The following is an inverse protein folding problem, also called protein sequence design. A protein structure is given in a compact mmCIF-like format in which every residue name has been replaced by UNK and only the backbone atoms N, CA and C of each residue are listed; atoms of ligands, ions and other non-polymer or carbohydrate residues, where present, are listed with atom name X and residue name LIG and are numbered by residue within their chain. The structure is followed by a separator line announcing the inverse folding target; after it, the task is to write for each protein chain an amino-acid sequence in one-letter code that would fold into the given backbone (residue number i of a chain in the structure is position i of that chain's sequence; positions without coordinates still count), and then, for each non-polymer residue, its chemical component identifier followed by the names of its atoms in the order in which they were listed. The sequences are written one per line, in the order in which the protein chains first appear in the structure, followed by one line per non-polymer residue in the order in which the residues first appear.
data_IF_689303634680
#
_entry.id   IF_689303634680
#
_cell.length_a   1.000
_cell.length_b   1.000
_cell.length_c   1.000
_cell.angle_alpha   90.00
_cell.angle_beta   90.00
_cell.angle_gamma   90.00
#
_symmetry.space_group_name_H-M   'P 1'
#
loop_
_entity.id
_entity.type
_entity.pdbx_description
1 polymer ?
#
# COMPACT_ATOMS: atom_id res chain seq x y z
N UNK A 1 -8.26 -24.53 7.14
CA UNK A 1 -8.83 -26.07 5.96
C UNK A 1 -8.69 -25.27 4.55
N UNK A 2 -7.57 -25.84 3.94
CA UNK A 2 -6.77 -26.13 2.33
C UNK A 2 -8.20 -26.53 1.42
N UNK A 3 -8.88 -26.45 0.75
CA UNK A 3 -10.07 -26.98 -0.06
C UNK A 3 -8.97 -27.79 -1.70
N UNK A 4 -8.69 -26.68 -1.90
CA UNK A 4 -7.34 -27.39 -2.89
C UNK A 4 -6.17 -26.63 -3.22
N UNK A 5 -5.16 -27.52 -3.03
CA UNK A 5 -3.51 -26.94 -3.04
C UNK A 5 -3.19 -25.90 -4.18
N UNK A 6 -3.84 -25.97 -5.31
CA UNK A 6 -3.85 -25.54 -6.72
C UNK A 6 -4.89 -25.45 -7.52
N UNK A 7 -5.04 -23.88 -7.91
CA UNK A 7 -6.50 -23.65 -8.23
C UNK A 7 -6.17 -23.50 -10.15
N UNK A 8 -4.73 -22.66 -10.51
CA UNK A 8 -4.51 -22.61 -12.18
C UNK A 8 -2.86 -22.94 -12.29
N UNK A 9 -2.70 -22.98 -12.94
CA UNK A 9 -0.89 -22.98 -13.81
C UNK A 9 -0.07 -21.89 -13.07
N UNK A 10 1.07 -21.63 -12.83
CA UNK A 10 1.83 -20.75 -11.85
C UNK A 10 2.26 -19.55 -12.85
N UNK A 11 1.95 -20.02 -14.39
CA UNK A 11 1.68 -18.28 -15.25
C UNK A 11 0.43 -18.53 -15.25
N UNK A 12 -0.42 -18.72 -15.21
CA UNK A 12 -2.11 -18.17 -15.42
C UNK A 12 -1.98 -17.47 -14.25
N UNK A 13 -1.88 -17.74 -13.02
CA UNK A 13 -1.85 -16.70 -12.11
C UNK A 13 -0.56 -15.31 -11.84
N UNK A 14 0.59 -15.69 -12.38
CA UNK A 14 0.85 -14.48 -12.69
C UNK A 14 0.35 -13.53 -13.67
N UNK A 15 0.33 -14.24 -14.53
CA UNK A 15 -0.91 -13.33 -15.74
C UNK A 15 -1.89 -12.31 -15.44
N UNK A 16 -2.88 -12.55 -14.46
CA UNK A 16 -3.78 -12.50 -13.62
C UNK A 16 -3.47 -11.44 -12.83
N UNK A 17 -2.58 -11.91 -11.86
CA UNK A 17 -2.18 -10.67 -10.99
C UNK A 17 -1.62 -9.77 -11.86
N UNK A 18 -0.68 -9.75 -12.73
CA UNK A 18 -0.20 -8.71 -13.54
C UNK A 18 -1.40 -7.81 -14.53
N UNK A 19 -2.28 -8.53 -14.68
CA UNK A 19 -3.87 -7.76 -15.46
C UNK A 19 -4.66 -7.11 -14.71
N UNK A 20 -4.33 -7.73 -13.31
CA UNK A 20 -4.95 -7.07 -11.77
C UNK A 20 -4.45 -5.57 -11.92
N UNK A 21 -3.38 -6.02 -11.59
CA UNK A 21 -2.17 -4.95 -10.86
C UNK A 21 -2.01 -3.73 -12.32
N UNK A 22 -2.50 -3.23 -13.53
CA UNK A 22 -2.49 -2.61 -14.42
C UNK A 22 -4.09 -2.10 -14.25
N UNK A 23 -5.32 -2.79 -13.99
CA UNK A 23 -6.57 -2.13 -13.65
C UNK A 23 -6.52 -0.72 -12.65
N UNK A 24 -5.05 -1.35 -11.74
CA UNK A 24 -5.35 -0.33 -10.77
C UNK A 24 -4.07 0.59 -11.12
N UNK A 25 -2.92 0.38 -11.51
CA UNK A 25 -1.93 1.50 -12.15
C UNK A 25 -2.35 2.39 -13.62
N UNK A 26 -3.48 2.16 -14.40
CA UNK A 26 -3.68 2.15 -15.61
C UNK A 26 -5.15 2.53 -15.97
N UNK A 27 -6.03 1.93 -14.89
CA UNK A 27 -7.61 1.49 -15.70
C UNK A 27 -8.02 2.07 -14.47
N UNK A 28 -9.47 1.95 -14.35
CA UNK A 28 -10.85 2.43 -13.89
C UNK A 28 -10.16 2.41 -12.06
N UNK A 29 -9.56 1.27 -11.74
CA UNK A 29 -9.10 1.38 -10.35
C UNK A 29 -8.12 2.31 -9.90
N UNK A 30 -7.80 2.72 -10.45
CA UNK A 30 -6.57 3.93 -9.85
C UNK A 30 -6.71 4.87 -8.52
N UNK A 31 -8.00 5.05 -8.18
CA UNK A 31 -8.15 5.61 -6.66
C UNK A 31 -8.14 4.10 -5.82
N UNK A 32 -8.17 3.34 -5.97
CA UNK A 32 -8.11 1.73 -4.65
C UNK A 32 -5.98 1.55 -4.53
N UNK A 33 -5.47 1.84 -5.54
CA UNK A 33 -3.69 2.33 -5.91
C UNK A 33 -3.23 3.02 -4.67
N UNK A 34 -2.00 2.70 -4.03
CA UNK A 34 -1.06 3.11 -3.50
C UNK A 34 0.43 3.41 -3.95
N UNK A 35 0.96 4.65 -3.64
CA UNK A 35 2.05 5.07 -4.33
C UNK A 35 3.37 4.36 -3.27
N UNK A 36 2.79 3.77 -2.24
CA UNK A 36 3.72 2.71 -1.06
C UNK A 36 3.89 1.51 -1.38
N UNK A 37 2.75 0.57 -1.75
CA UNK A 37 2.76 -0.26 -2.24
C UNK A 37 2.06 -0.88 -3.30
N UNK A 38 1.93 -2.09 -4.27
CA UNK A 38 1.31 -2.27 -5.37
C UNK A 38 0.09 -3.22 -4.74
N UNK A 39 -1.36 -2.71 -5.54
CA UNK A 39 -2.45 -3.09 -5.75
C UNK A 39 -2.84 -4.10 -6.72
N UNK A 40 -3.75 -5.23 -6.67
CA UNK A 40 -4.26 -5.81 -7.46
C UNK A 40 -6.03 -6.05 -7.16
N UNK A 41 -6.64 -5.49 -7.95
CA UNK A 41 -7.68 -5.88 -8.02
C UNK A 41 -8.86 -5.24 -9.12
N UNK A 42 -10.13 -5.65 -9.22
CA UNK A 42 -11.13 -5.26 -9.72
C UNK A 42 -12.49 -4.45 -9.50
N UNK A 43 -12.67 -3.54 -10.57
CA UNK A 43 -13.82 -2.92 -10.01
C UNK A 43 -14.96 -3.44 -10.20
N UNK A 44 -16.53 -2.66 -9.79
CA UNK A 44 -17.46 -4.03 -10.58
C UNK A 44 -18.60 -2.38 -9.90
N UNK A 45 -19.66 -2.24 -11.16
CA UNK A 45 -20.36 -1.52 -11.35
C UNK A 45 -22.22 -2.43 -11.88
N UNK A 46 -22.50 -3.16 -10.94
CA UNK A 46 -23.88 -3.79 -11.09
C UNK A 46 -25.47 -2.41 -10.87
N UNK A 47 -26.38 -2.87 -12.00
CA UNK A 47 -27.58 -2.24 -11.25
C UNK A 47 -28.35 -3.42 -10.66
N UNK A 48 -28.83 -3.15 -9.45
CA UNK A 48 -29.75 -4.14 -8.63
C UNK A 48 -31.00 -3.91 -9.12
N UNK A 49 -31.73 -5.32 -9.69
CA UNK A 49 -33.25 -5.15 -9.71
C UNK A 49 -34.27 -5.41 -8.52
N UNK A 50 -35.09 -4.35 -8.56
CA UNK A 50 -36.23 -4.20 -7.54
C UNK A 50 -37.07 -5.47 -7.72
N UNK A 51 -36.75 -6.18 -7.78
CA UNK A 51 -37.88 -7.91 -7.34
C UNK A 51 -38.88 -7.61 -8.98
N UNK A 52 -39.90 -8.04 -8.62
CA UNK A 52 -40.85 -7.92 -9.92
C UNK A 52 -41.07 -6.59 -10.43
N UNK A 53 -40.84 -5.74 -9.91
CA UNK A 53 -40.84 -4.71 -11.19
C UNK A 53 -39.56 -4.36 -11.71
N UNK A 54 -38.52 -5.07 -11.47
CA UNK A 54 -37.18 -4.96 -12.19
C UNK A 54 -36.50 -3.93 -12.06
N UNK A 55 -35.54 -3.28 -13.59
CA UNK A 55 -34.95 -2.13 -13.50
C UNK A 55 -35.23 -0.67 -13.60
N UNK A 56 -36.48 -0.44 -13.70
CA UNK A 56 -37.02 0.71 -14.58
C UNK A 56 -37.75 1.61 -13.85
N UNK A 57 -38.49 1.05 -12.83
CA UNK A 57 -38.99 1.86 -11.72
C UNK A 57 -38.07 2.44 -10.48
N UNK A 58 -38.32 4.44 -10.31
CA UNK A 58 -37.84 4.35 -9.28
C UNK A 58 -36.52 4.76 -9.15
N UNK A 59 -35.72 5.09 -10.73
CA UNK A 59 -34.67 5.45 -10.29
C UNK A 59 -33.87 4.23 -9.95
N UNK A 60 -32.51 4.21 -10.66
CA UNK A 60 -31.80 3.19 -10.89
C UNK A 60 -31.02 3.02 -9.52
N UNK A 61 -31.04 1.06 -8.84
CA UNK A 61 -30.23 1.13 -7.63
C UNK A 61 -29.02 0.78 -8.27
N UNK A 62 -27.30 1.05 -7.72
CA UNK A 62 -26.54 0.33 -7.79
C UNK A 62 -26.12 -0.13 -6.95
N UNK A 63 -25.41 -1.18 -7.05
CA UNK A 63 -24.06 -2.04 -6.42
C UNK A 63 -22.52 -1.80 -6.71
N UNK A 64 -21.77 -1.05 -6.06
CA UNK A 64 -20.74 -0.74 -6.83
C UNK A 64 -19.67 -1.37 -5.78
N UNK A 65 -18.88 -2.01 -6.51
CA UNK A 65 -17.77 -2.58 -5.73
C UNK A 65 -16.19 -2.49 -6.38
N UNK A 66 -15.36 -3.09 -5.29
CA UNK A 66 -13.94 -2.70 -5.54
C UNK A 66 -13.74 -4.49 -4.50
N UNK A 67 -12.98 -5.49 -5.52
CA UNK A 67 -11.94 -6.63 -4.65
C UNK A 67 -10.76 -6.22 -5.07
N UNK A 68 -10.04 -6.82 -4.19
CA UNK A 68 -8.75 -6.59 -4.40
C UNK A 68 -8.09 -7.62 -3.56
N UNK A 69 -6.16 -7.41 -3.58
CA UNK A 69 -5.33 -7.98 -2.81
C UNK A 69 -4.20 -6.73 -3.16
N UNK A 70 -3.96 -7.21 -1.52
CA UNK A 70 -2.62 -6.60 -1.66
C UNK A 70 -1.28 -6.93 -0.20
N UNK A 71 0.15 -6.94 -0.31
CA UNK A 71 0.91 -6.17 -1.70
C UNK A 71 0.58 -7.43 -2.81
N UNK A 72 0.35 -6.68 -3.85
CA UNK A 72 0.25 -7.40 -5.33
C UNK A 72 1.58 -9.08 -5.23
N UNK A 73 2.65 -7.95 -5.23
CA UNK A 73 3.85 -9.28 -5.44
C UNK A 73 3.93 -10.16 -4.36
N UNK A 74 3.48 -9.91 -3.12
CA UNK A 74 3.87 -10.42 -1.94
C UNK A 74 2.25 -10.66 -1.10
N UNK A 75 1.02 -11.25 -1.98
CA UNK A 75 -0.22 -11.23 -1.56
C UNK A 75 0.04 -12.07 -0.06
N UNK A 76 -0.65 -10.73 0.92
CA UNK A 76 -1.43 -11.21 2.16
C UNK A 76 -2.44 -10.65 2.98
N UNK A 77 -3.46 -10.35 2.53
CA UNK A 77 -4.47 -9.36 2.48
C UNK A 77 -5.87 -9.48 1.33
N UNK A 78 -6.56 -9.46 1.23
CA UNK A 78 -7.31 -9.74 0.72
C UNK A 78 -8.76 -9.07 1.08
N UNK A 79 -9.51 -8.23 0.00
CA UNK A 79 -10.54 -6.80 0.57
C UNK A 79 -11.69 -6.65 -0.25
N UNK A 80 -12.57 -6.85 -0.28
CA UNK A 80 -14.10 -6.56 -1.32
C UNK A 80 -14.75 -5.31 -0.26
N UNK A 81 -15.02 -4.37 -1.28
CA UNK A 81 -15.89 -3.17 -0.79
C UNK A 81 -17.12 -3.22 -1.20
N UNK A 82 -18.19 -3.23 -0.89
CA UNK A 82 -19.62 -3.07 -1.84
C UNK A 82 -20.17 -1.96 -1.10
N UNK A 83 -20.92 -1.31 -2.07
CA UNK A 83 -21.37 0.34 -1.98
C UNK A 83 -22.60 0.43 -2.55
N UNK A 84 -23.86 0.13 -1.99
CA UNK A 84 -25.29 0.70 -2.43
C UNK A 84 -25.37 2.16 -2.89
N UNK A 85 -25.88 2.29 -3.81
CA UNK A 85 -26.00 3.58 -4.45
C UNK A 85 -27.36 3.92 -5.55
N UNK A 86 -27.99 4.58 -4.74
CA UNK A 86 -29.68 5.18 -5.85
C UNK A 86 -28.51 6.17 -6.86
N UNK A 87 -29.07 5.79 -7.91
CA UNK A 87 -28.63 7.18 -9.17
C UNK A 87 -27.37 7.34 -9.35
N UNK A 88 -27.19 7.94 -10.21
CA UNK A 88 -25.53 8.89 -11.07
C UNK A 88 -25.32 9.51 -9.88
N UNK A 89 -23.47 9.63 -9.89
CA UNK A 89 -22.68 9.34 -10.69
C UNK A 89 -22.67 7.97 -10.05
N UNK A 90 -22.38 6.46 -10.31
CA UNK A 90 -22.31 5.41 -10.09
C UNK A 90 -21.08 4.84 -10.16
N UNK A 91 -19.72 4.50 -9.53
CA UNK A 91 -18.90 4.35 -9.73
C UNK A 91 -18.09 3.21 -8.74
N UNK A 92 -17.55 2.13 -9.19
CA UNK A 92 -17.18 1.00 -8.49
C UNK A 92 -15.65 1.44 -8.11
N UNK A 93 -14.87 1.91 -8.97
CA UNK A 93 -13.79 2.32 -9.12
C UNK A 93 -13.31 3.62 -8.16
N UNK A 94 -14.43 4.43 -8.64
CA UNK A 94 -14.19 6.31 -7.78
C UNK A 94 -15.35 5.78 -6.37
N UNK A 95 -15.73 5.07 -6.11
CA UNK A 95 -16.28 5.22 -4.82
C UNK A 95 -15.77 3.75 -3.75
N UNK A 96 -16.12 2.76 -4.04
CA UNK A 96 -15.09 1.27 -3.09
C UNK A 96 -13.70 1.39 -4.02
N UNK A 97 -13.06 1.87 -4.64
CA UNK A 97 -12.02 2.07 -4.96
C UNK A 97 -11.51 2.88 -3.23
N UNK A 98 -11.88 4.22 -3.51
CA UNK A 98 -11.23 5.04 -2.35
C UNK A 98 -11.33 4.63 -1.24
N UNK A 99 -12.15 3.78 -0.54
CA UNK A 99 -13.06 3.01 0.92
C UNK A 99 -11.41 1.86 1.13
N UNK A 100 -11.40 1.45 -0.38
CA UNK A 100 -10.54 -0.24 -0.53
C UNK A 100 -9.16 0.69 -0.30
N UNK A 101 -8.24 2.13 -0.65
CA UNK A 101 -7.39 2.08 -0.59
C UNK A 101 -6.97 2.89 0.75
N UNK A 102 -8.20 3.46 1.61
CA UNK A 102 -7.97 3.43 2.87
C UNK A 102 -7.59 2.84 4.22
N UNK A 103 -8.74 1.33 3.50
CA UNK A 103 -8.52 0.29 4.45
C UNK A 103 -7.17 -0.25 4.17
N UNK A 104 -6.57 -0.47 2.85
CA UNK A 104 -5.30 -0.53 2.26
C UNK A 104 -4.18 0.11 3.10
N UNK A 105 -4.29 0.69 3.00
CA UNK A 105 -3.06 2.08 3.59
C UNK A 105 -3.08 2.07 5.34
N UNK A 106 -4.24 2.10 6.07
CA UNK A 106 -4.28 1.97 7.44
C UNK A 106 -3.41 0.54 7.51
N UNK A 107 -4.39 -0.84 7.13
CA UNK A 107 -3.66 -2.21 7.55
C UNK A 107 -2.17 -1.79 7.22
N UNK A 108 -1.63 -1.49 5.84
CA UNK A 108 -0.16 -1.34 6.15
C UNK A 108 0.62 -0.75 6.40
N UNK A 109 -0.35 0.06 6.90
CA UNK A 109 0.37 1.26 8.15
C UNK A 109 0.78 0.61 9.55
N UNK A 110 0.23 -0.25 9.71
CA UNK A 110 0.00 -1.33 11.31
C UNK A 110 0.86 -1.91 10.61
N UNK A 111 1.18 -2.62 10.14
CA UNK A 111 2.24 -3.94 9.53
C UNK A 111 3.65 -3.13 9.43
N UNK A 112 4.08 -3.17 10.39
CA UNK A 112 5.29 -2.30 10.24
C UNK A 112 6.98 -3.80 9.66
N UNK A 113 6.23 -5.20 10.54
CA UNK A 113 7.39 -5.94 9.81
C UNK A 113 7.25 -6.30 8.28
N UNK A 114 6.02 -5.56 7.76
CA UNK A 114 6.29 -5.85 5.95
C UNK A 114 6.92 -4.80 5.24
N UNK A 115 6.34 -3.53 5.68
CA UNK A 115 7.22 -2.53 5.75
C UNK A 115 8.76 -2.14 5.90
N UNK A 116 8.85 -2.65 7.14
CA UNK A 116 10.40 -3.74 6.84
C UNK A 116 11.11 -4.08 5.92
N UNK A 117 10.29 -5.02 5.71
CA UNK A 117 11.09 -5.64 4.82
C UNK A 117 10.92 -5.35 3.24
N UNK A 118 10.11 -4.73 2.71
CA UNK A 118 10.27 -3.68 1.86
C UNK A 118 11.09 -2.77 1.46
N UNK A 119 11.50 -2.04 2.33
CA UNK A 119 12.42 -1.16 2.20
C UNK A 119 13.64 -2.08 1.99
N UNK A 120 13.74 -3.08 2.66
CA UNK A 120 15.29 -3.53 2.43
C UNK A 120 15.75 -4.31 1.33
N UNK A 121 14.69 -4.57 0.43
CA UNK A 121 14.89 -4.94 -0.77
C UNK A 121 14.94 -3.83 -1.90
N UNK A 122 14.78 -2.27 -1.71
CA UNK A 122 14.89 -1.27 -2.41
C UNK A 122 15.96 -0.94 -2.21
N UNK A 123 16.99 -0.19 -3.47
CA UNK A 123 18.09 0.19 -3.27
C UNK A 123 18.77 1.68 -2.04
N UNK A 124 19.27 1.65 -1.53
CA UNK A 124 19.52 2.17 -0.12
C UNK A 124 19.44 3.67 -0.81
N UNK A 125 18.25 4.18 0.36
CA UNK A 125 17.77 5.83 -0.16
C UNK A 125 18.53 5.96 1.07
N UNK A 126 19.35 7.44 0.41
CA UNK A 126 20.52 7.89 0.68
C UNK A 126 19.74 9.17 1.99
N UNK A 127 19.57 8.80 3.04
CA UNK A 127 19.41 9.77 3.79
C UNK A 127 20.09 11.32 3.70
N UNK A 128 19.02 12.07 3.57
CA UNK A 128 20.26 14.02 3.19
C UNK A 128 20.81 13.67 4.73
N UNK A 129 21.78 14.32 4.62
CA UNK A 129 22.50 15.54 5.54
C UNK A 129 21.72 16.13 6.59
N UNK A 130 21.41 15.57 7.55
CA UNK A 130 20.64 16.52 8.20
C UNK A 130 20.72 17.25 9.71
N UNK A 131 21.14 18.45 9.66
CA UNK A 131 21.70 18.70 11.24
C UNK A 131 21.31 18.42 12.86
N UNK A 132 21.94 17.84 13.29
CA UNK A 132 21.68 16.97 14.87
C UNK A 132 21.85 18.21 15.72
N UNK A 133 20.83 18.45 16.52
CA UNK A 133 20.87 19.36 17.78
C UNK A 133 21.73 18.04 18.83
N UNK A 134 21.48 17.28 19.74
CA UNK A 134 22.08 16.79 20.60
C UNK A 134 22.72 15.00 19.88
N UNK A 135 24.02 15.59 19.89
CA UNK A 135 24.36 14.24 18.78
C UNK A 135 24.13 12.72 19.74
N UNK A 136 24.28 12.61 21.33
CA UNK A 136 24.30 11.61 21.74
C UNK A 136 22.85 11.46 21.94
N UNK A 137 21.62 11.96 22.22
CA UNK A 137 20.56 11.81 21.96
C UNK A 137 19.98 11.22 20.47
N UNK A 138 20.75 11.95 19.54
CA UNK A 138 20.47 11.67 18.21
C UNK A 138 20.80 9.63 18.02
N UNK A 139 22.00 9.78 18.54
CA UNK A 139 23.08 8.17 18.03
C UNK A 139 21.70 7.47 19.02
N UNK A 140 21.82 7.94 20.07
CA UNK A 140 20.34 6.97 20.75
C UNK A 140 19.60 6.21 20.54
N UNK A 141 18.25 7.34 19.76
CA UNK A 141 17.41 7.45 19.03
C UNK A 141 17.63 6.18 17.57
N UNK A 142 18.55 6.97 17.19
CA UNK A 142 18.58 6.72 15.61
C UNK A 142 19.06 4.58 15.70
N UNK A 143 20.20 4.46 16.74
CA UNK A 143 20.06 2.78 16.96
C UNK A 143 18.99 2.26 17.65
N UNK A 144 18.16 3.00 18.72
CA UNK A 144 17.05 2.11 18.60
C UNK A 144 16.03 2.09 17.60
N UNK A 145 15.96 2.60 16.22
CA UNK A 145 15.26 2.57 14.96
C UNK A 145 15.89 1.98 14.27
N UNK A 146 17.19 1.07 14.83
CA UNK A 146 18.13 0.54 14.02
C UNK A 146 19.03 0.95 12.55
N UNK A 147 19.13 2.03 12.65
CA UNK A 147 19.94 3.21 11.92
C UNK A 147 21.65 3.11 12.45
N UNK A 148 22.54 2.53 11.36
CA UNK A 148 23.78 2.97 11.56
C UNK A 148 24.31 4.35 11.34
N UNK A 149 24.14 4.55 12.42
CA UNK A 149 24.82 6.17 12.59
C UNK A 149 26.51 6.29 12.13
N UNK A 150 27.01 7.11 11.08
CA UNK A 150 28.02 6.92 10.96
C UNK A 150 28.57 8.38 11.39
N UNK A 151 28.97 9.07 12.00
CA UNK A 151 30.12 9.95 12.88
C UNK A 151 31.08 10.84 11.29
N UNK A 152 30.95 11.54 10.97
CA UNK A 152 32.50 11.93 10.31
C UNK A 152 33.67 12.52 10.68
N UNK A 153 33.54 12.64 11.82
CA UNK A 153 34.60 12.74 12.91
C UNK A 153 35.18 11.58 13.80
N UNK A 154 35.85 10.61 13.18
CA UNK A 154 36.68 10.16 13.81
C UNK A 154 36.97 9.66 15.13
N UNK A 155 35.82 9.73 15.98
CA UNK A 155 35.32 9.54 17.84
C UNK A 155 36.08 10.71 18.73
N UNK A 156 36.36 11.39 18.04
CA UNK A 156 36.47 13.18 19.33
C UNK A 156 35.69 13.77 18.99
N UNK A 157 34.85 14.29 19.97
CA UNK A 157 33.77 15.35 19.91
C UNK A 157 34.41 16.57 20.41
N UNK A 158 34.58 18.12 19.76
CA UNK A 158 34.49 19.14 19.90
C UNK A 158 33.41 19.96 20.86
N UNK A 159 33.35 20.14 22.25
CA UNK A 159 32.43 20.90 23.19
C UNK A 159 31.54 22.19 21.97
N UNK A 160 30.46 22.04 21.65
CA UNK A 160 30.25 23.10 21.60
C UNK A 160 29.80 23.65 20.09
N UNK A 161 29.85 23.27 18.99
CA UNK A 161 29.27 23.18 17.56
C UNK A 161 28.23 22.17 16.98
N UNK A 162 27.30 22.74 16.38
CA UNK A 162 26.64 21.65 15.63
C UNK A 162 26.94 20.48 15.04
N UNK A 163 26.58 19.61 15.13
CA UNK A 163 27.77 18.57 14.43
C UNK A 163 27.06 17.83 13.21
N UNK A 164 27.82 18.28 11.75
CA UNK A 164 26.26 17.68 10.87
C UNK A 164 27.00 16.08 10.98
N UNK A 165 25.71 14.93 11.01
CA UNK A 165 25.91 13.61 10.70
C UNK A 165 25.54 13.24 9.19
N UNK A 166 26.02 12.08 8.44
CA UNK A 166 25.66 11.62 7.61
C UNK A 166 25.37 10.09 8.09
N UNK A 167 24.00 10.45 7.81
CA UNK A 167 23.27 8.83 7.87
C UNK A 167 23.00 7.75 6.94
N UNK A 168 23.98 6.99 6.59
CA UNK A 168 24.02 6.07 5.62
C UNK A 168 23.17 4.38 6.14
N UNK A 169 22.71 4.37 5.26
CA UNK A 169 22.08 2.55 5.66
C UNK A 169 23.19 1.86 4.90
N UNK A 170 24.39 1.97 4.89
CA UNK A 170 25.17 0.72 4.72
C UNK A 170 25.46 -0.55 5.55
N UNK A 171 24.67 -1.88 5.45
CA UNK A 171 24.21 -3.14 5.97
C UNK A 171 25.97 -3.50 5.13
N UNK A 172 27.28 -3.15 5.77
CA UNK A 172 28.53 -3.79 5.73
C UNK A 172 28.90 -3.49 7.06
#
# INVERSE_FOLDING_TARGET
KVLKERIAKESTIKNITRILTEVVSEGLGKKAGSDKFLVAGKTGTAQMSKGALGYKTGGTNYLLSFAGFFPADKPRYSCIVCIQKTGLPASGGGMSGVVFHHIAEGIMAQDLKLNVQDARDKESILIPSAKTGNLLATDYVLNMLGFNVINGWGGAYPFGNPIWGTINQDGN
#
